data_IF_658187107125
#
_entry.id   IF_658187107125
#
_cell.length_a   1.000
_cell.length_b   1.000
_cell.length_c   1.000
_cell.angle_alpha   90.00
_cell.angle_beta   90.00
_cell.angle_gamma   90.00
#
_symmetry.space_group_name_H-M   'P 1'
#
loop_
_entity.id
_entity.type
_entity.pdbx_description
1 polymer ?
#
# COMPACT_ATOMS: atom_id res chain seq x y z
N UNK A 1 6.95 -6.82 4.69
CA UNK A 1 6.17 -6.65 5.91
C UNK A 1 7.21 -6.30 7.56
N UNK A 2 8.35 -7.20 7.29
CA UNK A 2 9.01 -7.06 8.57
C UNK A 2 9.83 -5.70 8.43
N UNK A 3 10.50 -5.34 7.57
CA UNK A 3 11.93 -5.06 6.85
C UNK A 3 11.03 -3.15 7.54
N UNK A 4 9.96 -2.96 6.64
CA UNK A 4 8.88 -2.31 6.59
C UNK A 4 8.82 -1.15 8.12
N UNK A 5 8.13 -2.56 8.90
CA UNK A 5 8.02 -2.38 10.74
C UNK A 5 9.17 -2.07 11.32
N UNK A 6 10.34 -2.34 11.22
CA UNK A 6 11.94 -2.08 11.75
C UNK A 6 12.24 -0.77 10.79
N UNK A 7 11.74 0.01 9.80
CA UNK A 7 12.31 1.60 9.98
C UNK A 7 11.48 2.01 10.36
N UNK A 8 10.22 1.83 9.89
CA UNK A 8 8.76 2.44 10.67
C UNK A 8 8.89 2.62 12.24
N UNK A 9 9.44 1.38 12.95
CA UNK A 9 10.31 1.59 14.70
C UNK A 9 10.85 2.44 14.89
N UNK A 10 12.31 2.73 13.61
CA UNK A 10 13.04 3.52 14.21
C UNK A 10 12.55 4.94 14.03
N UNK A 11 12.18 5.13 12.61
CA UNK A 11 10.64 6.51 12.23
C UNK A 11 10.40 6.91 13.13
N UNK A 12 9.48 5.79 14.61
CA UNK A 12 8.73 6.59 15.18
C UNK A 12 9.70 6.63 16.74
N UNK A 13 10.55 6.15 16.88
CA UNK A 13 11.69 6.44 17.94
C UNK A 13 12.78 7.86 17.77
N UNK A 14 13.14 7.86 16.84
CA UNK A 14 13.53 9.46 16.65
C UNK A 14 12.39 10.49 16.26
N UNK A 15 11.39 9.87 16.53
CA UNK A 15 10.36 11.49 16.66
C UNK A 15 9.30 11.46 18.10
N UNK A 16 10.47 10.52 18.85
CA UNK A 16 9.91 10.16 19.97
C UNK A 16 8.25 9.67 20.33
N UNK A 17 8.08 8.87 19.24
CA UNK A 17 6.74 7.79 19.65
C UNK A 17 7.10 6.60 20.28
N UNK A 18 5.95 5.82 20.37
CA UNK A 18 6.34 4.43 21.11
C UNK A 18 5.55 3.52 20.71
N UNK A 19 5.88 2.08 19.99
CA UNK A 19 5.01 1.31 20.02
C UNK A 19 4.57 0.22 21.09
N UNK A 20 3.16 0.54 20.75
CA UNK A 20 2.52 -0.09 22.03
C UNK A 20 2.35 -1.37 22.00
N UNK A 21 2.50 -2.30 20.90
CA UNK A 21 2.14 -3.26 20.46
C UNK A 21 2.31 -3.67 18.81
N UNK A 22 2.88 -5.17 18.65
CA UNK A 22 3.06 -5.85 16.96
C UNK A 22 2.54 -7.06 17.19
N UNK A 23 1.37 -7.19 16.15
CA UNK A 23 0.81 -8.56 15.69
C UNK A 23 1.34 -8.80 14.26
N UNK A 24 1.35 -10.14 14.08
CA UNK A 24 1.74 -10.85 12.85
C UNK A 24 1.06 -11.63 12.59
N UNK A 25 -0.09 -11.83 11.09
CA UNK A 25 -0.57 -12.96 11.07
C UNK A 25 -0.76 -13.63 9.37
N UNK A 26 -0.69 -14.88 9.68
CA UNK A 26 -0.51 -15.56 7.75
C UNK A 26 -1.47 -14.68 6.86
N UNK A 27 -0.87 -14.96 5.56
CA UNK A 27 -1.52 -14.60 4.78
C UNK A 27 -2.42 -15.27 4.51
N UNK A 28 -3.71 -14.31 4.51
CA UNK A 28 -5.23 -15.65 4.69
C UNK A 28 -5.87 -15.46 5.56
N UNK A 29 -5.06 -15.40 6.74
CA UNK A 29 -5.83 -15.29 8.32
C UNK A 29 -6.97 -14.20 8.35
N UNK A 30 -8.04 -14.48 8.96
CA UNK A 30 -9.07 -13.27 9.27
C UNK A 30 -9.55 -13.39 10.50
N UNK A 31 -9.00 -13.95 11.16
CA UNK A 31 -9.37 -14.33 12.71
C UNK A 31 -8.76 -12.99 13.80
N UNK A 32 -9.06 -11.66 14.11
CA UNK A 32 -8.79 -10.26 15.13
C UNK A 32 -9.47 -10.82 16.14
N UNK A 33 -10.30 -11.84 16.64
CA UNK A 33 -10.74 -11.42 17.76
C UNK A 33 -10.05 -11.59 19.13
N UNK A 34 -8.80 -11.75 19.55
CA UNK A 34 -8.06 -11.07 20.51
C UNK A 34 -7.20 -10.06 19.97
N UNK A 35 -6.96 -9.87 18.77
CA UNK A 35 -6.24 -8.64 18.59
C UNK A 35 -7.06 -7.94 18.58
N UNK A 36 -7.99 -7.70 18.52
CA UNK A 36 -8.43 -6.18 18.30
C UNK A 36 -8.64 -5.54 20.15
N UNK A 37 -9.59 -6.31 20.45
CA UNK A 37 -9.66 -6.23 22.04
C UNK A 37 -8.29 -5.10 22.44
N UNK A 38 -7.15 -6.20 22.38
CA UNK A 38 -5.90 -5.81 22.92
C UNK A 38 -5.78 -4.51 22.25
N UNK A 39 -5.51 -4.38 21.03
CA UNK A 39 -5.22 -3.35 20.66
C UNK A 39 -6.14 -2.02 20.92
N UNK A 40 -7.19 -1.97 21.21
CA UNK A 40 -8.21 -1.16 21.24
C UNK A 40 -7.93 -0.45 23.06
N UNK A 41 -7.67 -1.80 24.00
CA UNK A 41 -7.24 -1.38 25.25
C UNK A 41 -6.49 -0.43 25.45
N UNK A 42 -5.03 -1.08 24.39
CA UNK A 42 -3.68 -0.04 24.20
C UNK A 42 -4.17 1.52 23.73
N UNK A 43 -5.32 1.76 23.20
CA UNK A 43 -5.62 3.35 22.98
C UNK A 43 -4.33 3.70 22.22
N UNK A 44 -3.93 3.18 21.07
CA UNK A 44 -3.32 3.96 19.94
C UNK A 44 -3.83 5.37 18.95
N UNK A 45 -2.77 5.98 19.18
CA UNK A 45 -2.98 7.09 18.16
C UNK A 45 -3.19 7.12 16.66
N UNK A 46 -3.05 5.86 16.23
CA UNK A 46 -2.81 5.49 15.14
C UNK A 46 -2.44 3.87 15.08
N UNK A 47 -2.85 3.64 13.81
CA UNK A 47 -2.34 1.95 13.58
C UNK A 47 -1.99 1.90 11.86
N UNK A 48 -0.36 1.64 11.69
CA UNK A 48 0.52 1.21 11.39
C UNK A 48 -0.09 -0.60 10.48
N UNK A 49 -1.03 -1.01 9.24
CA UNK A 49 -1.28 -2.15 8.95
C UNK A 49 -0.72 -1.96 7.66
N UNK A 50 0.41 -3.13 7.59
CA UNK A 50 0.97 -3.91 6.34
C UNK A 50 0.27 -5.25 6.29
N UNK A 51 -0.99 -5.48 6.48
CA UNK A 51 -1.43 -6.60 5.98
C UNK A 51 -1.60 -6.43 4.34
N UNK A 52 -2.20 -7.35 3.70
CA UNK A 52 -2.27 -7.34 2.71
C UNK A 52 -3.93 -8.17 1.97
N UNK A 53 -4.41 -8.04 1.15
CA UNK A 53 -5.14 -8.64 0.35
C UNK A 53 -6.60 -8.72 1.45
N UNK A 54 -7.09 -10.46 1.59
CA UNK A 54 -8.18 -10.08 2.66
C UNK A 54 -7.73 -10.06 3.60
N UNK A 55 -6.95 -10.63 4.46
CA UNK A 55 -6.46 -10.07 5.61
C UNK A 55 -6.47 -8.51 6.42
N UNK A 56 -6.12 -7.95 5.05
CA UNK A 56 -6.38 -6.60 5.38
C UNK A 56 -7.63 -6.19 5.29
N UNK A 57 -8.30 -6.36 4.74
CA UNK A 57 -9.90 -6.03 4.00
C UNK A 57 -10.62 -6.36 5.55
N UNK A 58 -10.44 -7.91 6.11
CA UNK A 58 -11.15 -8.18 7.42
C UNK A 58 -10.74 -7.71 8.49
N UNK A 59 -9.51 -7.19 9.03
CA UNK A 59 -8.71 -6.49 9.76
C UNK A 59 -9.52 -5.20 10.13
N UNK A 60 -9.60 -4.61 9.01
CA UNK A 60 -10.21 -3.13 8.74
C UNK A 60 -11.74 -3.56 8.86
N UNK A 61 -12.49 -4.22 8.39
CA UNK A 61 -13.63 -4.29 9.27
C UNK A 61 -14.06 -4.30 10.57
N UNK A 62 -13.51 -5.21 11.23
CA UNK A 62 -13.36 -5.32 12.96
C UNK A 62 -12.77 -4.02 13.09
N UNK A 63 -11.96 -3.53 13.07
CA UNK A 63 -11.53 -2.70 13.71
C UNK A 63 -12.68 -1.25 13.69
N UNK A 64 -12.71 -1.16 12.22
CA UNK A 64 -13.83 -0.56 12.32
C UNK A 64 -15.32 -0.64 12.96
N UNK A 65 -15.95 -1.61 13.47
CA UNK A 65 -16.30 -1.93 14.02
C UNK A 65 -16.60 -1.64 15.71
N UNK A 66 -15.15 -2.29 16.29
CA UNK A 66 -14.61 -1.74 17.39
C UNK A 66 -14.40 -0.33 17.71
N UNK A 67 -14.19 0.47 16.93
CA UNK A 67 -13.96 1.91 17.07
C UNK A 67 -15.43 2.28 16.88
N UNK A 68 -16.52 1.95 16.45
CA UNK A 68 -18.02 2.53 15.80
C UNK A 68 -18.28 2.00 17.32
N UNK A 69 -18.33 1.21 18.64
CA UNK A 69 -18.49 0.78 19.62
C UNK A 69 -17.76 1.65 20.56
N UNK A 70 -16.92 2.28 20.33
CA UNK A 70 -15.90 2.77 21.33
C UNK A 70 -16.38 3.81 21.12
N UNK A 71 -16.57 4.53 19.76
CA UNK A 71 -17.17 6.07 19.66
C UNK A 71 -15.97 6.95 19.25
N UNK A 72 -15.07 6.21 18.48
CA UNK A 72 -13.63 6.79 18.27
C UNK A 72 -13.42 6.49 17.01
N UNK A 73 -12.62 7.36 16.34
CA UNK A 73 -12.10 7.61 15.30
C UNK A 73 -10.46 7.49 14.90
N UNK A 74 -10.16 6.34 14.40
CA UNK A 74 -9.13 5.89 14.27
C UNK A 74 -8.09 6.04 13.26
N UNK A 75 -6.93 6.89 13.08
CA UNK A 75 -5.91 6.68 11.83
C UNK A 75 -5.58 5.38 11.70
N UNK A 76 -4.84 4.89 10.10
CA UNK A 76 -4.86 3.97 10.46
C UNK A 76 -3.83 4.13 8.18
N UNK A 77 -3.09 3.92 8.69
CA UNK A 77 -1.43 4.09 7.71
C UNK A 77 -1.08 2.92 7.00
N UNK A 78 -1.61 2.57 5.59
CA UNK A 78 -1.06 1.49 4.99
C UNK A 78 -0.27 1.91 4.08
N UNK A 79 0.44 1.27 3.49
CA UNK A 79 1.59 1.60 2.44
C UNK A 79 1.46 0.72 1.04
N UNK A 80 0.72 -0.25 1.32
CA UNK A 80 0.29 -1.22 0.37
C UNK A 80 -1.12 -1.63 -0.17
N UNK A 81 -1.83 -0.67 0.69
CA UNK A 81 -3.03 -0.25 0.38
C UNK A 81 -3.44 0.52 -0.62
N UNK A 82 -4.45 0.07 -1.80
CA UNK A 82 -3.94 0.81 -3.04
C UNK A 82 -5.64 1.29 -3.52
N UNK A 83 -5.88 2.33 -4.11
CA UNK A 83 -7.39 2.87 -4.74
C UNK A 83 -7.88 1.44 -5.65
N UNK A 84 -7.24 0.89 -6.28
CA UNK A 84 -7.83 -0.31 -6.97
C UNK A 84 -8.57 -1.53 -5.79
N UNK A 85 -8.16 -1.58 -4.13
CA UNK A 85 -8.88 -2.06 -3.52
C UNK A 85 -9.92 -1.31 -2.34
N UNK A 86 -10.53 -0.76 -2.97
CA UNK A 86 -11.39 0.63 -2.20
C UNK A 86 -12.40 -0.36 -2.33
N UNK A 87 -13.24 -0.93 -3.40
CA UNK A 87 -14.35 -2.35 -3.46
C UNK A 87 -14.50 -2.59 -2.85
N UNK A 88 -12.90 -3.64 -1.99
CA UNK A 88 -13.20 -4.66 -1.51
C UNK A 88 -13.00 -4.10 -0.18
N UNK A 89 -12.50 -3.53 0.45
CA UNK A 89 -12.58 -2.68 1.68
C UNK A 89 -13.85 -1.74 1.76
N UNK A 90 -14.33 -1.11 1.37
CA UNK A 90 -15.64 -0.40 1.29
C UNK A 90 -15.71 0.69 2.22
N UNK A 91 -16.42 1.16 2.74
CA UNK A 91 -16.52 2.27 3.73
C UNK A 91 -16.36 1.95 4.98
N UNK A 92 -15.17 2.91 5.40
CA UNK A 92 -14.69 2.55 6.97
C UNK A 92 -14.88 3.97 8.13
N UNK A 93 -16.11 4.18 7.95
CA UNK A 93 -16.91 5.69 8.52
C UNK A 93 -15.50 6.04 9.98
N UNK A 94 -15.26 4.87 10.65
CA UNK A 94 -14.62 5.05 12.07
C UNK A 94 -13.34 4.90 11.83
N UNK A 95 -12.70 4.55 10.79
CA UNK A 95 -11.49 4.49 10.07
C UNK A 95 -11.05 5.66 9.79
N UNK A 96 -9.75 6.27 9.93
CA UNK A 96 -9.05 6.96 8.95
C UNK A 96 -7.56 7.16 8.57
N UNK A 97 -8.92 6.32 7.17
CA UNK A 97 -7.51 5.28 6.17
C UNK A 97 -6.58 6.49 5.28
N UNK A 98 -5.40 6.01 5.60
CA UNK A 98 -3.79 6.95 5.10
C UNK A 98 -3.19 5.87 3.75
N UNK A 99 -3.22 6.46 2.80
CA UNK A 99 -2.41 5.42 1.94
C UNK A 99 -1.20 6.11 1.56
N UNK A 100 0.02 5.39 1.33
CA UNK A 100 1.24 6.40 0.82
C UNK A 100 1.67 5.18 -0.47
N UNK A 101 2.01 5.93 -1.66
CA UNK A 101 2.64 5.44 -2.85
C UNK A 101 3.24 6.50 -3.98
N UNK A 102 3.55 5.93 -4.48
CA UNK A 102 4.34 6.56 -5.56
C UNK A 102 3.39 7.29 -7.12
N UNK A 103 1.96 6.55 -6.80
CA UNK A 103 1.02 6.82 -7.97
C UNK A 103 -0.12 7.41 -6.86
N UNK A 104 -1.23 8.01 -7.65
CA UNK A 104 -2.55 7.99 -7.33
C UNK A 104 -3.08 8.82 -8.25
N UNK A 105 -4.45 7.87 -8.62
CA UNK A 105 -5.12 8.08 -10.04
C UNK A 105 -5.37 9.38 -10.07
N UNK A 106 -5.79 9.93 -9.04
CA UNK A 106 -6.15 11.59 -8.78
C UNK A 106 -5.15 12.60 -8.66
N UNK A 107 -3.62 12.22 -9.18
CA UNK A 107 -2.72 12.66 -9.61
C UNK A 107 -2.43 12.72 -11.08
N UNK A 108 -2.38 11.64 -11.69
CA UNK A 108 -2.17 10.99 -12.73
C UNK A 108 -3.37 10.51 -13.82
N UNK A 109 -4.36 11.64 -13.86
CA UNK A 109 -5.88 11.10 -14.26
C UNK A 109 -5.85 10.92 -15.96
N UNK A 110 -5.21 11.45 -16.35
CA UNK A 110 -5.02 11.34 -17.92
C UNK A 110 -4.54 9.94 -18.29
N UNK A 111 -3.28 9.39 -17.47
CA UNK A 111 -2.83 8.04 -17.64
C UNK A 111 -3.96 6.88 -17.60
N UNK A 112 -4.47 7.20 -16.31
CA UNK A 112 -5.81 6.38 -15.60
C UNK A 112 -6.87 6.35 -16.99
N UNK A 113 -7.35 7.00 -17.05
CA UNK A 113 -8.42 7.15 -18.23
C UNK A 113 -7.44 6.53 -18.97
N UNK A 114 -6.73 6.93 -20.10
CA UNK A 114 -6.02 6.00 -21.32
C UNK A 114 -5.91 4.61 -21.00
N UNK A 115 -5.22 4.04 -19.15
CA UNK A 115 -5.26 2.60 -19.39
C UNK A 115 -6.67 2.12 -18.81
N UNK A 116 -7.65 3.05 -18.74
CA UNK A 116 -9.32 2.38 -18.31
C UNK A 116 -9.67 2.00 -19.54
N UNK A 117 -9.76 2.93 -20.96
CA UNK A 117 -10.29 2.66 -22.21
C UNK A 117 -9.63 1.12 -23.01
N UNK A 118 -8.68 0.70 -22.63
CA UNK A 118 -7.59 -0.19 -23.08
C UNK A 118 -8.19 -1.54 -22.48
N UNK A 119 -8.04 -1.06 -20.59
CA UNK A 119 -7.92 -3.01 -19.94
C UNK A 119 -9.21 -2.73 -18.96
N UNK A 120 -9.95 -1.73 -19.14
CA UNK A 120 -11.22 -1.91 -18.17
C UNK A 120 -11.38 -0.93 -17.65
N UNK A 121 -12.81 -0.49 -16.72
CA UNK A 121 -12.86 0.34 -15.73
C UNK A 121 -12.19 0.14 -14.46
N UNK A 122 -11.67 -0.98 -13.81
CA UNK A 122 -10.93 -0.52 -13.00
C UNK A 122 -9.69 0.10 -12.73
N UNK A 123 -9.98 0.00 -11.19
CA UNK A 123 -8.77 1.62 -10.63
C UNK A 123 -7.31 1.16 -10.83
N UNK A 124 -6.33 1.57 -11.86
CA UNK A 124 -4.78 1.39 -11.28
C UNK A 124 -4.18 1.71 -10.51
N UNK A 125 -3.53 0.72 -9.74
CA UNK A 125 -2.93 0.59 -8.69
C UNK A 125 -1.52 1.32 -8.59
N UNK A 126 -0.87 1.43 -8.16
CA UNK A 126 0.54 2.16 -7.96
C UNK A 126 1.86 0.48 -7.80
N UNK A 127 1.23 -0.29 -8.03
CA UNK A 127 1.70 -2.04 -8.49
C UNK A 127 1.62 -1.42 -10.07
N UNK A 128 0.30 -1.36 -10.60
CA UNK A 128 0.30 -1.67 -12.00
C UNK A 128 0.90 -0.47 -12.80
N UNK A 129 1.32 0.64 -12.10
CA UNK A 129 2.17 1.43 -12.47
C UNK A 129 3.14 1.11 -12.77
N UNK A 130 4.00 0.60 -12.12
CA UNK A 130 5.16 0.57 -11.57
C UNK A 130 5.57 -0.47 -12.59
N UNK A 131 4.91 -1.90 -13.03
CA UNK A 131 4.84 -2.69 -13.72
C UNK A 131 5.04 -2.59 -15.17
N UNK A 132 4.01 -1.56 -15.44
CA UNK A 132 3.61 -0.85 -16.81
C UNK A 132 5.09 0.20 -17.17
N UNK A 133 5.82 0.94 -16.25
CA UNK A 133 6.81 1.90 -16.31
C UNK A 133 8.26 0.90 -16.58
N UNK A 134 7.91 0.00 -15.69
CA UNK A 134 9.31 -1.06 -15.91
C UNK A 134 9.52 -1.74 -17.14
N UNK A 135 8.35 -2.48 -17.87
CA UNK A 135 7.89 -2.81 -18.95
C UNK A 135 8.69 -1.96 -20.05
N UNK A 136 7.90 -0.53 -19.65
CA UNK A 136 8.17 0.23 -21.10
C UNK A 136 9.81 0.96 -21.20
N UNK A 137 10.54 0.94 -20.04
CA UNK A 137 11.42 1.32 -19.84
C UNK A 137 12.60 0.01 -20.36
N UNK A 138 12.18 -1.47 -20.24
CA UNK A 138 12.91 -2.45 -20.68
C UNK A 138 12.83 -2.56 -22.20
N UNK A 139 11.51 -2.50 -23.04
CA UNK A 139 11.20 -2.17 -24.12
C UNK A 139 12.17 -1.04 -24.67
N UNK A 140 12.04 0.32 -24.25
CA UNK A 140 12.97 1.46 -25.15
C UNK A 140 14.25 1.11 -25.07
N UNK A 141 15.04 0.93 -23.79
CA UNK A 141 16.25 0.37 -23.76
C UNK A 141 16.58 -0.60 -24.75
N UNK A 142 16.03 -1.85 -25.07
CA UNK A 142 15.73 -2.82 -25.89
C UNK A 142 15.94 -2.68 -27.57
N UNK A 143 14.90 -1.60 -27.78
CA UNK A 143 14.87 -1.15 -28.70
C UNK A 143 16.24 -0.11 -29.61
N UNK A 144 16.74 0.69 -28.10
CA UNK A 144 18.25 1.60 -28.60
C UNK A 144 19.60 0.74 -28.59
N UNK A 145 19.27 -0.49 -27.60
CA UNK A 145 20.35 -1.06 -27.74
C UNK A 145 20.88 -2.64 -28.66
N UNK A 146 19.39 -2.75 -29.06
CA UNK A 146 19.33 -3.99 -29.60
C UNK A 146 19.92 -5.02 -28.94
N UNK A 147 19.63 -5.62 -27.87
CA UNK A 147 20.48 -6.29 -26.84
C UNK A 147 19.68 -6.63 -25.62
N UNK A 148 19.00 -8.19 -25.33
CA UNK A 148 18.45 -8.25 -23.98
C UNK A 148 19.32 -8.53 -23.21
N UNK A 149 20.22 -8.95 -23.13
CA UNK A 149 21.82 -8.78 -22.25
C UNK A 149 20.96 -8.24 -20.58
N UNK A 150 20.73 -8.25 -19.66
CA UNK A 150 21.17 -8.17 -18.38
C UNK A 150 21.92 -6.50 -17.75
N UNK A 151 23.13 -6.94 -18.73
CA UNK A 151 24.27 -5.83 -18.08
C UNK A 151 24.02 -4.70 -18.63
N UNK A 152 23.86 -5.05 -20.40
CA UNK A 152 23.95 -3.84 -21.38
C UNK A 152 22.21 -3.19 -20.99
N UNK A 153 20.82 -3.56 -20.74
CA UNK A 153 19.93 -3.07 -20.49
C UNK A 153 19.85 -2.21 -19.53
N UNK A 154 20.47 -2.45 -18.13
CA UNK A 154 20.68 -1.78 -16.89
C UNK A 154 21.93 -0.82 -17.09
N UNK A 155 22.74 -1.00 -17.52
CA UNK A 155 23.98 0.21 -17.83
C UNK A 155 22.96 1.56 -18.92
N UNK A 156 22.11 1.11 -20.06
CA UNK A 156 21.37 1.87 -20.79
C UNK A 156 20.61 2.50 -20.06
N UNK A 157 19.85 1.94 -18.87
CA UNK A 157 18.60 2.33 -18.02
C UNK A 157 19.33 3.33 -16.76
N UNK A 158 20.33 3.47 -16.29
CA UNK A 158 21.46 4.18 -15.45
C UNK A 158 21.88 5.10 -16.06
N UNK A 159 21.72 5.64 -17.09
CA UNK A 159 23.00 6.69 -18.27
C UNK A 159 21.43 7.44 -18.46
N UNK A 160 20.34 6.95 -18.43
CA UNK A 160 18.52 7.12 -19.04
C UNK A 160 17.65 7.29 -18.25
N UNK A 161 17.86 8.02 -17.02
CA UNK A 161 16.57 7.78 -16.15
C UNK A 161 15.69 8.09 -16.66
N UNK A 162 13.78 7.73 -16.33
CA UNK A 162 12.98 8.07 -16.76
C UNK A 162 12.16 9.63 -16.29
N UNK A 163 11.88 10.34 -16.72
CA UNK A 163 11.41 11.49 -16.05
C UNK A 163 10.28 11.39 -15.22
N UNK A 164 10.04 11.98 -13.84
CA UNK A 164 8.83 11.66 -12.83
C UNK A 164 7.74 11.85 -13.38
#
# INVERSE_FOLDING_TARGET
GWESNRIAREVLELAGGRVLGEKYVHLGGTGFAEAIPTLMGQAPSFVLNNLVGESSYAFLRELDAACAQAGIRLPVLSCNLTEAELGEVGERPNLRLLSCGPFFESVHAEFSRCQQLVHGLDRCSHYYTGAYVAVHAFAEALQHTGSDAPEVICDYLYRHPLPG
#
